data_IF_258562979876
#
_entry.id   IF_258562979876
#
_cell.length_a   1.000
_cell.length_b   1.000
_cell.length_c   1.000
_cell.angle_alpha   90.00
_cell.angle_beta   90.00
_cell.angle_gamma   90.00
#
_symmetry.space_group_name_H-M   'P 1'
#
loop_
_entity.id
_entity.type
_entity.pdbx_description
1 polymer ?
#
# COMPACT_ATOMS: atom_id res chain seq x y z
N UNK A 1 17.37 18.19 -8.43
CA UNK A 1 17.57 18.23 -6.89
C UNK A 1 17.80 17.32 -6.07
N UNK A 2 19.21 17.18 -6.33
CA UNK A 2 19.23 15.47 -5.39
C UNK A 2 19.79 15.20 -3.91
N UNK A 3 18.63 15.34 -3.54
CA UNK A 3 18.96 15.40 -1.26
C UNK A 3 18.66 13.81 -1.44
N UNK A 4 19.38 12.53 -1.25
CA UNK A 4 19.40 11.58 -0.47
C UNK A 4 19.00 11.34 1.02
N UNK A 5 17.57 11.45 1.35
CA UNK A 5 17.44 11.36 2.80
C UNK A 5 17.74 9.94 3.71
N UNK A 6 18.23 10.61 4.93
CA UNK A 6 19.46 9.98 5.66
C UNK A 6 18.14 9.50 6.92
N UNK A 7 16.94 9.68 6.43
CA UNK A 7 15.97 9.25 7.88
C UNK A 7 16.10 7.88 8.35
N UNK A 8 15.62 7.58 9.48
CA UNK A 8 15.29 5.77 10.13
C UNK A 8 14.53 5.09 9.04
N UNK A 9 13.77 5.68 8.10
CA UNK A 9 12.89 4.66 7.33
C UNK A 9 14.01 4.55 6.18
N UNK A 10 14.20 5.49 5.53
CA UNK A 10 15.28 5.20 4.56
C UNK A 10 16.31 4.78 4.75
N UNK A 11 17.07 3.92 5.75
CA UNK A 11 18.27 3.74 6.06
C UNK A 11 17.19 2.09 6.25
N UNK A 12 16.08 1.83 6.44
CA UNK A 12 15.85 0.72 6.85
C UNK A 12 14.97 -0.53 5.80
N UNK A 13 15.47 -1.02 5.42
CA UNK A 13 14.52 -2.02 4.22
C UNK A 13 13.43 -2.58 4.40
N UNK A 14 13.25 -2.50 5.48
CA UNK A 14 11.40 -3.11 5.99
C UNK A 14 10.60 -1.52 5.61
N UNK A 15 11.40 -0.21 5.66
CA UNK A 15 10.44 1.06 5.96
C UNK A 15 10.09 1.08 7.47
N UNK A 16 10.81 0.93 8.61
CA UNK A 16 10.01 0.99 9.71
C UNK A 16 9.12 -0.68 9.99
N UNK A 17 9.36 -1.56 9.26
CA UNK A 17 7.91 -2.70 9.08
C UNK A 17 7.11 -1.80 8.33
N UNK A 18 6.82 -0.91 7.26
CA UNK A 18 5.97 -0.90 6.73
C UNK A 18 5.45 -1.50 5.55
N UNK A 19 6.79 -2.20 4.73
CA UNK A 19 6.73 -2.41 3.90
C UNK A 19 6.25 -1.37 2.75
N UNK A 20 6.53 -0.72 2.37
CA UNK A 20 5.47 0.45 1.28
C UNK A 20 5.96 0.28 0.00
N UNK A 21 7.53 -0.19 0.06
CA UNK A 21 7.97 -1.04 -1.47
C UNK A 21 8.16 -2.06 -1.49
N UNK A 22 7.73 -3.02 -0.45
CA UNK A 22 8.01 -4.49 -0.80
C UNK A 22 6.95 -5.50 -1.69
N UNK A 23 7.58 -6.37 -2.32
CA UNK A 23 6.76 -7.37 -3.04
C UNK A 23 6.82 -8.51 -2.08
N UNK A 24 5.65 -9.13 -2.54
CA UNK A 24 5.63 -10.34 -2.03
C UNK A 24 6.28 -11.52 -2.95
N UNK A 25 7.21 -12.39 -2.61
CA UNK A 25 8.12 -13.48 -2.63
C UNK A 25 7.27 -14.69 -3.88
N UNK A 26 7.57 -14.53 -5.16
CA UNK A 26 6.67 -14.97 -5.74
C UNK A 26 7.14 -16.82 -6.08
N UNK A 27 8.37 -17.16 -5.18
CA UNK A 27 9.18 -18.00 -5.18
C UNK A 27 8.73 -18.88 -4.23
N UNK A 28 8.70 -18.35 -2.73
CA UNK A 28 8.00 -19.17 -1.54
C UNK A 28 6.69 -18.82 -0.93
N UNK A 29 6.39 -17.29 -1.55
CA UNK A 29 4.51 -17.00 -1.30
C UNK A 29 4.82 -16.71 0.77
N UNK A 30 6.11 -16.45 0.92
CA UNK A 30 5.26 -16.56 2.81
C UNK A 30 6.45 -15.33 2.93
N UNK A 31 7.78 -14.67 2.07
CA UNK A 31 8.88 -13.64 2.18
C UNK A 31 7.85 -12.33 1.55
N UNK A 32 8.35 -11.28 2.09
CA UNK A 32 8.82 -9.56 1.33
C UNK A 32 9.66 -10.36 0.69
N UNK A 33 9.64 -9.11 -0.54
CA UNK A 33 11.09 -8.72 -1.06
C UNK A 33 11.17 -7.36 -1.46
N UNK A 34 12.44 -6.80 -0.47
CA UNK A 34 12.63 -5.64 -0.06
C UNK A 34 14.41 -5.16 -1.02
N UNK A 35 14.73 -4.47 -1.05
CA UNK A 35 15.91 -3.42 -1.16
C UNK A 35 16.90 -3.70 -0.16
N UNK A 36 18.03 -4.50 -0.56
CA UNK A 36 19.44 -5.07 -0.35
C UNK A 36 20.51 -4.53 -0.86
N UNK A 37 21.09 -3.63 0.05
CA UNK A 37 22.66 -3.51 -0.79
C UNK A 37 23.67 -4.79 -0.45
N UNK A 38 24.42 -5.19 -1.55
CA UNK A 38 24.90 -5.96 -1.81
C UNK A 38 26.53 -5.14 -2.00
N UNK A 39 27.31 -5.18 -0.99
CA UNK A 39 28.62 -5.12 -0.16
C UNK A 39 29.77 -5.12 -1.47
N UNK A 40 29.58 -5.26 -2.21
CA UNK A 40 30.68 -5.03 -3.80
C UNK A 40 30.98 -3.55 -3.77
N UNK A 41 32.14 -3.52 -4.50
CA UNK A 41 32.90 -2.38 -4.91
C UNK A 41 32.67 -2.01 -6.39
N UNK A 42 31.87 -1.35 -6.89
CA UNK A 42 30.56 -0.28 -6.12
C UNK A 42 29.94 -0.77 -5.59
N UNK A 43 29.01 -0.31 -5.03
CA UNK A 43 27.75 -1.24 -3.94
C UNK A 43 26.45 -0.99 -5.37
N UNK A 44 26.14 -2.14 -5.17
CA UNK A 44 24.97 -2.53 -5.81
C UNK A 44 23.76 -2.94 -5.18
N UNK A 45 22.62 -2.21 -5.58
CA UNK A 45 21.73 -2.46 -4.99
C UNK A 45 20.59 -3.87 -5.66
N UNK A 46 20.09 -5.03 -5.11
CA UNK A 46 19.50 -5.80 -5.37
C UNK A 46 18.01 -5.55 -4.63
N UNK A 47 17.27 -6.55 -5.15
CA UNK A 47 15.78 -7.14 -4.66
C UNK A 47 15.96 -8.32 -4.03
N UNK A 48 15.85 -8.46 -2.37
CA UNK A 48 16.17 -9.57 -2.22
C UNK A 48 14.78 -10.14 -1.07
N UNK A 49 14.50 -11.67 -1.06
CA UNK A 49 13.45 -11.73 0.11
C UNK A 49 14.39 -12.08 1.02
N UNK A 50 13.39 -11.46 2.44
CA UNK A 50 13.42 -12.05 3.65
C UNK A 50 13.62 -13.25 3.97
N UNK A 51 13.36 -14.63 2.99
CA UNK A 51 12.63 -15.86 3.55
C UNK A 51 13.49 -16.92 3.13
N UNK A 52 13.74 -16.84 1.65
CA UNK A 52 14.58 -17.51 0.45
C UNK A 52 15.85 -16.67 0.01
N UNK A 53 16.30 -17.47 -1.09
CA UNK A 53 17.31 -17.22 -1.76
C UNK A 53 17.08 -16.21 -3.02
N UNK A 54 15.60 -15.95 -3.40
CA UNK A 54 14.94 -15.22 -4.24
C UNK A 54 15.94 -13.99 -4.38
N UNK A 55 15.96 -13.46 -5.63
CA UNK A 55 17.01 -12.03 -5.84
C UNK A 55 16.59 -11.57 -7.00
N UNK A 56 15.82 -10.20 -7.11
CA UNK A 56 15.25 -9.81 -8.56
C UNK A 56 16.49 -8.36 -8.68
N UNK A 57 16.34 -7.88 -10.07
CA UNK A 57 17.27 -6.59 -10.38
C UNK A 57 16.25 -5.39 -10.03
N UNK A 58 16.95 -4.30 -9.79
CA UNK A 58 15.99 -3.09 -9.41
C UNK A 58 15.43 -3.05 -11.12
N UNK A 59 15.42 -3.23 -12.60
CA UNK A 59 14.58 -3.06 -13.50
C UNK A 59 13.60 -4.02 -13.90
N UNK A 60 13.16 -4.84 -12.87
CA UNK A 60 12.16 -5.93 -13.08
C UNK A 60 11.19 -5.22 -12.31
N UNK A 61 12.16 -5.14 -11.09
CA UNK A 61 11.04 -4.18 -10.05
C UNK A 61 10.35 -3.20 -10.36
N UNK A 62 10.89 -2.18 -11.23
CA UNK A 62 10.53 -1.22 -11.70
C UNK A 62 9.46 -1.17 -13.18
N UNK A 63 9.96 -2.29 -13.98
CA UNK A 63 9.29 -2.74 -14.70
C UNK A 63 7.47 -2.94 -14.00
N UNK A 64 7.49 -3.93 -13.37
CA UNK A 64 6.13 -4.46 -12.61
C UNK A 64 6.01 -3.35 -11.85
N UNK A 65 6.45 -2.28 -10.88
CA UNK A 65 5.76 -1.53 -9.95
C UNK A 65 5.14 -0.23 -10.77
N UNK A 66 5.95 -0.03 -12.34
CA UNK A 66 5.17 1.27 -13.68
C UNK A 66 4.04 0.23 -14.12
N UNK A 67 3.87 -0.87 -14.02
CA UNK A 67 2.71 -1.83 -15.25
C UNK A 67 1.46 -1.36 -14.07
N UNK A 68 1.60 -1.92 -12.84
CA UNK A 68 0.84 -1.99 -11.77
C UNK A 68 -0.07 -0.26 -11.27
N UNK A 69 1.05 0.26 -11.33
CA UNK A 69 0.64 1.77 -11.09
C UNK A 69 0.11 2.20 -12.30
N UNK A 70 0.32 2.32 -13.07
CA UNK A 70 -0.48 2.67 -14.40
C UNK A 70 -1.52 1.79 -14.47
N UNK A 71 -1.88 0.84 -14.31
CA UNK A 71 -3.18 0.06 -14.37
C UNK A 71 -4.19 0.90 -12.98
N UNK A 72 -3.32 1.02 -12.24
CA UNK A 72 -4.34 1.44 -10.41
C UNK A 72 -4.41 2.96 -10.88
N UNK A 73 -4.32 3.82 -12.03
CA UNK A 73 -4.40 5.22 -12.38
C UNK A 73 -5.77 5.09 -12.98
N UNK A 74 -5.92 4.03 -14.01
CA UNK A 74 -7.07 3.79 -14.86
C UNK A 74 -8.51 2.58 -14.17
N UNK A 75 -8.56 2.60 -13.05
CA UNK A 75 -9.42 1.92 -12.29
C UNK A 75 -10.25 3.38 -11.93
N UNK A 76 -11.89 2.17 -12.91
CA UNK A 76 -12.91 3.26 -12.22
C UNK A 76 -13.99 2.25 -11.39
N UNK A 77 -14.51 2.53 -10.55
CA UNK A 77 -15.62 1.83 -9.96
C UNK A 77 -15.43 0.52 -9.20
N UNK A 78 -16.21 0.58 -7.96
CA UNK A 78 -15.58 -0.20 -6.49
C UNK A 78 -15.26 -1.65 -7.08
N UNK A 79 -15.69 -1.97 -7.77
CA UNK A 79 -15.68 -3.89 -8.27
C UNK A 79 -14.42 -3.96 -8.32
N UNK A 80 -14.12 -3.48 -9.64
CA UNK A 80 -12.94 -3.34 -10.46
C UNK A 80 -11.17 -3.29 -9.84
N UNK A 81 -12.01 -1.94 -8.58
CA UNK A 81 -11.13 -1.69 -7.49
C UNK A 81 -10.69 -3.29 -6.43
N UNK A 82 -11.71 -3.59 -6.06
CA UNK A 82 -11.72 -4.28 -5.42
C UNK A 82 -11.34 -5.76 -6.06
N UNK A 83 -11.23 -6.24 -7.32
CA UNK A 83 -10.71 -7.40 -7.68
C UNK A 83 -9.34 -7.27 -8.39
N UNK A 84 -8.54 -5.64 -8.64
CA UNK A 84 -7.79 -4.92 -8.79
C UNK A 84 -6.63 -5.53 -7.29
N UNK A 85 -7.35 -5.10 -6.23
CA UNK A 85 -6.96 -5.36 -4.93
C UNK A 85 -6.65 -6.96 -4.28
N UNK A 86 -7.59 -7.83 -4.90
CA UNK A 86 -7.14 -9.30 -4.71
C UNK A 86 -5.89 -9.86 -5.41
N UNK A 87 -5.92 -9.44 -7.03
CA UNK A 87 -4.40 -9.54 -7.76
C UNK A 87 -3.60 -9.24 -7.22
N UNK A 88 -3.70 -8.09 -6.69
CA UNK A 88 -2.45 -7.37 -5.82
C UNK A 88 -1.66 -7.69 -4.64
N UNK A 89 -2.51 -8.99 -4.13
CA UNK A 89 -2.19 -9.75 -2.57
C UNK A 89 -1.22 -10.54 -3.12
N UNK A 90 -1.15 -11.10 -4.50
CA UNK A 90 -0.02 -12.17 -4.30
C UNK A 90 1.29 -11.73 -4.66
N UNK A 91 0.92 -10.36 -5.70
CA UNK A 91 2.27 -9.63 -6.30
C UNK A 91 2.90 -8.82 -4.57
N UNK A 92 1.85 -7.70 -4.38
CA UNK A 92 2.48 -6.92 -3.10
C UNK A 92 2.49 -7.47 -2.02
N UNK A 93 3.08 -6.60 -0.76
CA UNK A 93 2.17 -6.58 0.40
C UNK A 93 1.29 -6.00 0.02
N UNK A 94 0.82 -6.11 1.64
CA UNK A 94 -0.90 -5.64 2.05
C UNK A 94 -0.51 -3.96 2.47
N UNK A 95 0.94 -3.46 2.47
CA UNK A 95 0.56 -2.60 2.88
C UNK A 95 1.60 -1.82 1.80
N UNK A 96 2.02 -2.26 0.47
CA UNK A 96 2.36 -1.61 -1.02
C UNK A 96 1.53 -0.25 -1.24
N UNK A 97 2.58 1.00 -1.74
CA UNK A 97 2.44 2.08 -1.82
C UNK A 97 0.95 1.97 -2.61
N UNK A 98 1.09 1.16 -3.64
CA UNK A 98 -0.23 0.87 -4.87
C UNK A 98 -1.31 0.53 -4.32
N UNK A 99 -1.15 -0.30 -3.51
CA UNK A 99 -2.43 -1.66 -3.10
C UNK A 99 -3.12 -0.40 -2.00
N UNK A 100 -2.28 0.69 -1.26
CA UNK A 100 -2.85 1.61 -0.15
C UNK A 100 -3.73 3.03 -0.62
N UNK A 101 -2.74 3.30 -2.19
CA UNK A 101 -3.45 4.15 -3.08
C UNK A 101 -5.24 3.64 -3.41
N UNK A 102 -5.42 2.60 -4.00
CA UNK A 102 -6.54 1.66 -4.41
C UNK A 102 -6.75 1.90 -3.13
N UNK A 103 -6.60 1.25 -1.98
CA UNK A 103 -7.90 1.29 -0.68
C UNK A 103 -8.48 2.84 -0.26
N UNK A 104 -7.16 3.53 -0.49
CA UNK A 104 -8.10 5.24 0.30
C UNK A 104 -8.29 5.69 -1.18
N UNK A 105 -8.81 5.44 -2.49
CA UNK A 105 -9.52 5.18 -3.69
C UNK A 105 -10.72 4.92 -3.54
N UNK A 106 -10.79 3.49 -3.04
CA UNK A 106 -12.04 3.04 -2.36
C UNK A 106 -12.87 3.23 -1.17
N UNK A 107 -12.17 3.76 0.09
CA UNK A 107 -12.74 4.75 1.00
C UNK A 107 -13.56 5.96 0.86
N UNK A 108 -12.86 6.35 -0.43
CA UNK A 108 -13.63 7.66 -0.80
C UNK A 108 -15.06 7.54 -1.62
N UNK A 109 -14.85 6.28 -2.48
CA UNK A 109 -15.65 5.85 -3.40
C UNK A 109 -16.83 5.62 -2.92
N UNK A 110 -16.97 4.71 -1.49
CA UNK A 110 -17.90 3.69 -0.84
C UNK A 110 -18.60 5.38 -0.11
N UNK A 111 -20.05 5.64 -0.54
CA UNK A 111 -21.00 6.59 0.16
C UNK A 111 -20.60 7.86 -1.23
N UNK A 112 -19.97 7.63 -2.48
CA UNK A 112 -20.21 8.93 -3.32
C UNK A 112 -20.48 8.04 -4.68
N UNK A 113 -20.02 6.80 -5.15
CA UNK A 113 -20.65 6.31 -6.33
C UNK A 113 -22.21 5.56 -6.39
N UNK A 114 -22.66 6.07 -7.68
CA UNK A 114 -24.43 5.22 -7.91
C UNK A 114 -24.27 3.41 -7.20
N UNK A 115 -25.27 3.32 -6.99
CA UNK A 115 -25.28 2.07 -6.35
C UNK A 115 -24.80 1.37 -5.15
N UNK A 116 -23.84 2.63 -4.63
CA UNK A 116 -23.22 2.75 -3.45
C UNK A 116 -23.32 3.89 -1.88
N UNK A 117 -24.58 4.62 -2.78
CA UNK A 117 -24.57 6.05 -2.04
C UNK A 117 -24.84 6.12 -0.40
N UNK A 118 -24.97 6.71 0.36
CA UNK A 118 -25.04 6.44 1.69
C UNK A 118 -26.10 6.07 2.05
N UNK A 119 -27.45 6.11 1.45
CA UNK A 119 -28.68 5.69 1.41
C UNK A 119 -28.79 4.04 0.84
N UNK A 120 -27.94 3.39 0.09
CA UNK A 120 -28.11 2.16 -0.64
C UNK A 120 -26.86 1.13 0.22
N UNK A 121 -26.27 2.20 1.32
CA UNK A 121 -24.68 0.87 1.80
C UNK A 121 -25.45 -0.13 2.42
N UNK A 122 -25.06 -1.05 2.33
CA UNK A 122 -25.45 -2.81 2.88
C UNK A 122 -24.42 -2.56 3.95
N UNK A 123 -24.70 -2.99 5.55
CA UNK A 123 -24.07 -3.49 6.47
C UNK A 123 -22.78 -3.73 6.20
N UNK A 124 -22.36 -4.45 5.27
CA UNK A 124 -21.47 -5.51 4.94
C UNK A 124 -20.49 -4.19 4.00
N UNK A 125 -21.16 -3.59 3.24
CA UNK A 125 -20.13 -2.67 2.58
C UNK A 125 -19.53 -1.58 3.59
N UNK A 126 -20.60 -0.97 4.63
CA UNK A 126 -19.85 -0.27 5.64
C UNK A 126 -19.14 -0.73 6.43
N UNK A 127 -19.04 -2.41 6.97
CA UNK A 127 -17.79 -2.77 7.70
C UNK A 127 -16.47 -3.07 6.50
N UNK A 128 -16.39 -2.97 5.28
CA UNK A 128 -15.65 -3.31 4.32
C UNK A 128 -14.89 -1.91 4.20
N UNK A 129 -15.96 -0.89 4.02
CA UNK A 129 -15.26 0.74 4.09
C UNK A 129 -14.27 1.30 5.62
N UNK A 130 -14.82 0.48 6.51
CA UNK A 130 -14.59 0.22 8.38
C UNK A 130 -12.85 -0.10 7.68
N UNK A 131 -12.79 -1.48 7.67
CA UNK A 131 -12.10 -2.35 7.90
C UNK A 131 -10.40 -1.70 6.63
N UNK A 132 -11.16 -1.26 5.60
CA UNK A 132 -9.97 -0.45 4.75
C UNK A 132 -9.37 0.95 5.29
N UNK A 133 -10.52 1.40 6.01
CA UNK A 133 -10.00 3.06 6.69
C UNK A 133 -9.23 2.78 7.48
N UNK A 134 -9.22 1.04 8.49
CA UNK A 134 -8.46 1.00 9.49
C UNK A 134 -6.98 0.95 9.08
N UNK A 135 -7.13 -0.08 7.83
CA UNK A 135 -5.56 -0.44 7.12
C UNK A 135 -4.77 0.46 6.68
N UNK A 136 -5.28 1.73 6.23
CA UNK A 136 -4.62 3.05 5.65
C UNK A 136 -4.14 3.53 6.93
N UNK A 137 -5.04 3.62 7.94
CA UNK A 137 -4.67 4.64 9.17
C UNK A 137 -3.83 3.99 9.80
N UNK A 138 -3.56 2.09 9.88
CA UNK A 138 -2.15 1.90 10.63
C UNK A 138 -0.76 1.88 9.92
N UNK A 139 -1.23 2.17 8.99
CA UNK A 139 -0.01 2.32 7.81
C UNK A 139 0.35 3.98 7.92
N UNK A 140 -0.50 4.95 7.68
CA UNK A 140 -0.29 6.42 8.40
C UNK A 140 0.22 6.71 9.40
N UNK A 141 -0.14 6.08 10.35
CA UNK A 141 0.32 6.19 12.27
C UNK A 141 1.67 5.99 12.22
N UNK A 142 2.33 5.42 11.47
CA UNK A 142 4.09 4.60 10.98
C UNK A 142 4.43 5.76 10.50
N UNK A 143 3.86 5.78 9.26
CA UNK A 143 4.55 7.25 8.25
C UNK A 143 4.72 8.67 8.46
N UNK A 144 3.77 8.73 9.39
CA UNK A 144 3.23 10.12 9.69
C UNK A 144 3.04 10.23 10.82
N UNK A 145 3.25 10.27 12.44
CA UNK A 145 2.55 10.36 13.31
C UNK A 145 2.62 11.41 13.60
N UNK A 146 1.38 12.17 13.31
CA UNK A 146 0.91 13.71 13.30
C UNK A 146 0.09 14.32 12.66
N UNK A 147 -0.71 15.24 12.90
CA UNK A 147 -1.42 15.65 12.29
C UNK A 147 -0.90 16.09 10.45
N UNK A 148 -2.12 15.75 9.34
CA UNK A 148 -1.44 15.93 8.20
C UNK A 148 -2.80 15.71 6.87
N UNK A 149 -2.53 16.53 6.10
CA UNK A 149 -3.71 16.14 5.26
C UNK A 149 -4.38 15.21 4.87
N UNK A 150 -3.80 14.55 4.39
CA UNK A 150 -4.17 13.00 4.08
C UNK A 150 -5.36 12.28 5.52
N UNK A 151 -4.70 12.78 6.55
CA UNK A 151 -5.77 12.09 7.88
C UNK A 151 -6.74 13.12 8.05
N UNK A 152 -6.63 14.31 7.66
CA UNK A 152 -7.55 15.65 7.72
C UNK A 152 -8.82 15.56 6.54
N UNK A 153 -8.52 14.39 6.09
CA UNK A 153 -9.84 13.98 4.41
C UNK A 153 -11.16 13.48 5.41
N UNK A 154 -11.89 14.38 5.62
CA UNK A 154 -13.20 14.18 5.76
C UNK A 154 -13.70 12.67 6.23
N UNK A 155 -13.48 12.01 5.01
CA UNK A 155 -13.71 10.85 5.22
C UNK A 155 -12.85 9.50 6.10
N UNK A 156 -11.52 9.96 6.45
CA UNK A 156 -10.92 9.39 7.72
C UNK A 156 -11.37 10.04 9.25
N UNK A 157 -11.80 10.93 9.05
CA UNK A 157 -12.21 11.62 10.56
C UNK A 157 -13.38 11.15 11.23
N UNK A 158 -14.58 10.54 10.03
CA UNK A 158 -15.82 10.43 10.43
C UNK A 158 -16.19 9.07 11.29
N UNK A 159 -14.45 8.10 10.58
CA UNK A 159 -14.29 6.95 11.38
C UNK A 159 -13.60 6.49 12.53
N UNK A 160 -12.46 7.80 13.23
CA UNK A 160 -11.98 7.83 14.17
C UNK A 160 -12.81 8.04 15.18
N UNK A 161 -14.51 9.62 14.89
CA UNK A 161 -15.36 9.71 15.41
C UNK A 161 -16.22 8.38 15.92
N UNK A 162 -16.58 7.38 15.30
CA UNK A 162 -16.98 6.35 15.48
C UNK A 162 -16.37 5.33 16.07
N UNK A 163 -15.13 5.00 16.24
CA UNK A 163 -14.27 3.96 17.55
C UNK A 163 -14.51 4.51 18.68
N UNK A 164 -15.05 5.74 19.45
CA UNK A 164 -15.32 6.11 20.30
C UNK A 164 -16.59 6.48 21.09
N UNK A 165 -17.55 5.69 20.55
CA UNK A 165 -18.66 5.00 20.45
C UNK A 165 -19.14 3.76 20.96
#
# INVERSE_FOLDING_TARGET
KYFECSCNRCKDPTELGTHLSSLMCQKCKKGAVSQIAEWVNPPTYKWGCDRCVFKMENRDVEILVNKYSSKATNLKGIETQENFLTECKSIFHTNHYIVLGVKFALCQAYGREEGYTLTELTTESIHRKLQLCQEVLKVLDVLTPGYCITRGSRNIIQVSSLVHY
#
